data_IF_593499252874
#
_entry.id   IF_593499252874
#
_cell.length_a   1.000
_cell.length_b   1.000
_cell.length_c   1.000
_cell.angle_alpha   90.00
_cell.angle_beta   90.00
_cell.angle_gamma   90.00
#
_symmetry.space_group_name_H-M   'P 1'
#
loop_
_entity.id
_entity.type
_entity.pdbx_description
1 polymer ?
#
# COMPACT_ATOMS: atom_id res chain seq x y z
N UNK A 1 6.25 2.76 4.28
CA UNK A 1 7.23 3.12 5.52
C UNK A 1 8.60 2.82 5.60
N UNK A 2 9.72 2.98 4.79
CA UNK A 2 11.22 2.85 4.70
C UNK A 2 11.70 4.04 5.17
N UNK A 3 13.00 4.22 5.95
CA UNK A 3 13.72 4.27 6.01
C UNK A 3 14.05 4.48 7.76
N UNK A 4 13.38 4.20 8.98
CA UNK A 4 13.21 3.87 10.00
C UNK A 4 14.83 4.18 10.62
N UNK A 5 15.56 2.69 10.17
CA UNK A 5 16.48 2.71 10.56
C UNK A 5 17.57 3.34 10.18
N UNK A 6 17.28 3.90 8.80
CA UNK A 6 18.73 5.17 8.33
C UNK A 6 18.38 6.32 8.84
N UNK A 7 17.08 7.08 9.55
CA UNK A 7 17.29 7.95 10.10
C UNK A 7 17.53 8.04 11.75
N UNK A 8 17.16 6.91 11.92
CA UNK A 8 17.86 6.72 13.35
C UNK A 8 19.12 6.55 14.01
N UNK A 9 19.83 6.04 12.69
CA UNK A 9 21.21 5.86 12.43
C UNK A 9 22.11 7.19 12.08
N UNK A 10 21.27 7.98 11.13
CA UNK A 10 22.07 9.24 10.84
C UNK A 10 21.69 10.36 12.05
N UNK A 11 21.27 9.77 12.99
CA UNK A 11 21.09 10.36 14.27
C UNK A 11 21.90 10.40 15.60
N UNK A 12 22.28 9.52 15.61
CA UNK A 12 23.26 8.46 16.45
C UNK A 12 22.42 7.59 17.53
N UNK A 13 20.95 7.40 16.83
CA UNK A 13 20.27 6.74 17.61
C UNK A 13 20.12 5.04 17.51
N UNK A 14 19.62 4.73 18.47
CA UNK A 14 19.55 2.92 18.05
C UNK A 14 17.96 2.86 17.15
N UNK A 15 18.89 1.70 16.55
CA UNK A 15 17.47 1.56 15.46
C UNK A 15 15.75 0.90 15.88
N UNK A 16 15.83 1.03 17.39
CA UNK A 16 14.49 1.13 18.04
C UNK A 16 13.65 1.98 18.02
N UNK A 17 14.51 3.39 18.48
CA UNK A 17 14.22 4.45 18.23
C UNK A 17 13.86 5.21 16.67
N UNK A 18 14.42 4.54 15.90
CA UNK A 18 13.80 5.12 14.87
C UNK A 18 12.49 4.19 14.23
N UNK A 19 12.28 3.21 14.60
CA UNK A 19 10.66 2.36 14.74
C UNK A 19 9.49 2.57 15.69
N UNK A 20 9.93 3.56 16.96
CA UNK A 20 9.04 4.25 18.16
C UNK A 20 8.75 5.64 16.70
N UNK A 21 10.02 6.43 16.87
CA UNK A 21 9.35 7.79 15.82
C UNK A 21 8.42 6.98 14.46
N UNK A 22 8.83 6.34 13.79
CA UNK A 22 7.89 5.60 13.04
C UNK A 22 6.35 5.23 13.45
N UNK A 23 6.01 4.87 14.72
CA UNK A 23 4.84 4.19 15.00
C UNK A 23 4.17 5.81 15.58
N UNK A 24 4.48 6.68 15.93
CA UNK A 24 3.96 7.90 16.26
C UNK A 24 3.83 8.75 14.89
N UNK A 25 4.62 8.84 13.48
CA UNK A 25 3.86 9.13 12.68
C UNK A 25 2.87 7.89 12.14
N UNK A 26 2.77 7.27 12.41
CA UNK A 26 1.27 6.23 11.93
C UNK A 26 0.52 7.80 12.15
N UNK A 27 0.25 8.04 13.51
CA UNK A 27 -1.10 8.48 14.02
C UNK A 27 -1.15 9.41 13.08
N UNK A 28 -0.12 10.58 12.97
CA UNK A 28 -0.31 11.82 12.16
C UNK A 28 -0.78 11.78 10.43
N UNK A 29 0.01 10.81 10.40
CA UNK A 29 -0.82 9.98 8.97
C UNK A 29 -1.95 9.67 8.74
N UNK A 30 -2.80 8.93 9.71
CA UNK A 30 -3.87 8.57 9.85
C UNK A 30 -4.99 9.70 9.78
N UNK A 31 -4.84 10.46 10.77
CA UNK A 31 -5.47 11.95 11.05
C UNK A 31 -5.17 12.50 9.74
N UNK A 32 -4.27 12.80 8.70
CA UNK A 32 -4.20 13.73 7.38
C UNK A 32 -4.84 13.11 6.90
N UNK A 33 -4.93 11.55 6.36
CA UNK A 33 -6.07 10.92 5.53
C UNK A 33 -7.10 11.32 5.85
N UNK A 34 -7.72 10.74 7.52
CA UNK A 34 -9.47 11.47 7.63
C UNK A 34 -9.66 12.98 7.22
N UNK A 35 -8.45 13.57 7.43
CA UNK A 35 -8.82 15.22 7.43
C UNK A 35 -8.84 15.26 5.84
N UNK A 36 -8.37 14.80 4.97
CA UNK A 36 -8.28 14.93 3.22
C UNK A 36 -9.53 13.72 2.79
N UNK A 37 -10.30 13.18 3.88
CA UNK A 37 -11.41 12.48 3.09
C UNK A 37 -10.42 11.40 2.25
N UNK A 38 -9.98 10.93 2.55
CA UNK A 38 -9.17 9.53 2.25
C UNK A 38 -10.45 8.41 2.57
N UNK A 39 -11.04 7.32 1.47
CA UNK A 39 -11.78 6.64 2.13
C UNK A 39 -11.06 4.86 2.37
N UNK A 40 -10.07 4.77 1.66
CA UNK A 40 -9.32 3.62 2.51
C UNK A 40 -7.98 4.03 2.33
N UNK A 41 -7.46 3.34 3.74
CA UNK A 41 -5.73 3.86 3.59
C UNK A 41 -5.27 2.63 4.32
N UNK A 42 -3.71 2.18 3.22
CA UNK A 42 -3.66 1.22 3.28
C UNK A 42 -1.95 1.22 3.70
N UNK A 43 -1.31 0.83 5.23
CA UNK A 43 -0.12 1.30 5.22
C UNK A 43 0.57 -0.09 6.11
N UNK A 44 1.70 -0.26 5.66
CA UNK A 44 2.78 -1.70 5.93
C UNK A 44 3.40 -1.38 7.27
N UNK A 45 1.96 -1.01 8.46
CA UNK A 45 2.70 -0.90 9.83
C UNK A 45 2.27 -2.48 10.75
N UNK A 46 1.56 -2.35 12.34
CA UNK A 46 1.21 -2.94 12.96
C UNK A 46 0.01 -2.37 14.10
N UNK A 47 -1.11 -2.56 13.66
CA UNK A 47 -2.61 -2.05 14.01
C UNK A 47 -2.48 -0.33 13.89
N UNK A 48 -3.93 -0.10 13.53
CA UNK A 48 -5.59 -0.41 14.07
C UNK A 48 -6.47 0.35 12.74
N UNK A 49 -7.66 -0.33 12.50
CA UNK A 49 -8.85 0.18 11.86
C UNK A 49 -9.21 1.47 11.20
N UNK A 50 -10.71 1.30 9.93
CA UNK A 50 -10.10 1.34 8.48
C UNK A 50 -8.82 1.58 7.84
N UNK A 51 -8.51 0.98 8.30
CA UNK A 51 -6.75 1.18 8.23
C UNK A 51 -5.88 -0.46 7.70
N UNK A 52 -5.30 -1.07 6.48
CA UNK A 52 -5.25 -2.15 6.52
C UNK A 52 -3.38 -2.22 6.94
N UNK A 53 -3.06 -3.14 8.15
CA UNK A 53 -2.00 -3.04 8.09
C UNK A 53 -0.95 -4.86 7.53
N UNK A 54 -0.31 -4.56 6.71
CA UNK A 54 0.56 -5.99 6.58
C UNK A 54 1.42 -6.53 7.09
N UNK A 55 1.45 -6.73 8.08
CA UNK A 55 2.14 -7.43 9.06
C UNK A 55 2.85 -8.90 8.77
N UNK A 56 3.97 -8.93 8.29
CA UNK A 56 4.91 -10.13 7.55
C UNK A 56 4.42 -10.35 6.11
N UNK A 57 4.07 -9.27 5.17
CA UNK A 57 3.61 -9.35 4.06
C UNK A 57 4.24 -9.12 2.89
N UNK A 58 3.84 -10.78 1.95
CA UNK A 58 4.86 -10.85 1.17
C UNK A 58 3.11 -10.72 -0.34
N UNK A 59 3.45 -9.96 -1.52
CA UNK A 59 2.17 -10.35 -2.51
C UNK A 59 2.63 -11.39 -3.52
N UNK A 60 3.41 -11.97 -3.59
CA UNK A 60 3.54 -13.03 -4.35
C UNK A 60 3.21 -14.45 -3.46
N UNK A 61 2.81 -14.51 -2.21
CA UNK A 61 2.42 -15.10 -1.12
C UNK A 61 1.39 -15.03 -1.00
N UNK A 62 0.60 -13.74 -0.99
CA UNK A 62 -0.52 -13.05 -1.16
C UNK A 62 -1.34 -14.23 -2.20
N UNK A 63 -0.95 -13.69 -3.80
CA UNK A 63 -1.15 -14.72 -4.91
C UNK A 63 -1.19 -16.31 -5.08
N UNK A 64 0.14 -16.63 -4.40
CA UNK A 64 -0.14 -18.29 -3.80
C UNK A 64 -0.91 -18.98 -3.16
N UNK A 65 -1.06 -17.59 -1.91
CA UNK A 65 -2.45 -18.40 -0.89
C UNK A 65 -3.91 -18.30 -1.77
N UNK A 66 -3.95 -17.51 -2.52
CA UNK A 66 -5.42 -17.00 -2.81
C UNK A 66 -5.68 -18.29 -4.54
N UNK A 67 -4.62 -18.64 -5.15
CA UNK A 67 -4.59 -19.44 -5.73
C UNK A 67 -4.84 -21.17 -4.89
N UNK A 68 -4.09 -21.28 -3.75
CA UNK A 68 -4.41 -22.16 -2.72
C UNK A 68 -5.74 -22.38 -2.62
N UNK A 69 -6.16 -21.00 -2.15
CA UNK A 69 -7.56 -21.26 -1.90
C UNK A 69 -8.77 -21.52 -2.66
N UNK A 70 -8.33 -21.47 -4.05
CA UNK A 70 -9.21 -21.78 -5.13
C UNK A 70 -9.32 -23.30 -5.35
N UNK A 71 -8.57 -23.81 -5.38
CA UNK A 71 -7.96 -25.13 -5.80
C UNK A 71 -8.90 -26.34 -4.33
N UNK A 72 -8.44 -25.10 -3.12
CA UNK A 72 -9.13 -26.11 -2.21
C UNK A 72 -10.80 -25.56 -1.73
N UNK A 73 -11.00 -25.18 -2.16
CA UNK A 73 -12.84 -24.65 -2.02
C UNK A 73 -13.82 -25.52 -3.26
N UNK A 74 -12.74 -25.61 -4.34
CA UNK A 74 -13.29 -26.55 -5.44
C UNK A 74 -14.62 -25.72 -5.94
N UNK A 75 -14.42 -24.05 -6.16
CA UNK A 75 -15.03 -23.39 -7.04
C UNK A 75 -14.76 -23.85 -8.53
N UNK A 76 -15.59 -24.05 -9.73
CA UNK A 76 -15.39 -23.97 -11.00
C UNK A 76 -14.81 -22.71 -11.15
N UNK A 77 -13.39 -23.07 -11.87
CA UNK A 77 -12.84 -22.01 -13.21
C UNK A 77 -13.91 -21.15 -13.89
N UNK A 78 -13.77 -20.11 -14.90
CA UNK A 78 -14.17 -19.88 -15.64
C UNK A 78 -13.68 -21.11 -16.94
N UNK A 79 -14.70 -21.04 -17.98
CA UNK A 79 -14.50 -21.58 -19.12
C UNK A 79 -13.14 -21.41 -19.73
N UNK A 80 -12.80 -22.61 -20.55
CA UNK A 80 -11.58 -22.35 -21.71
C UNK A 80 -12.63 -20.90 -23.04
N UNK A 81 -11.85 -20.43 -23.15
CA UNK A 81 -12.84 -19.11 -23.64
C UNK A 81 -14.13 -18.69 -23.25
N UNK A 82 -13.40 -18.24 -21.88
CA UNK A 82 -14.62 -16.86 -20.62
C UNK A 82 -13.35 -15.70 -20.78
N UNK A 83 -13.91 -14.58 -20.86
CA UNK A 83 -12.63 -13.57 -20.41
C UNK A 83 -11.69 -13.73 -19.87
N UNK A 84 -10.66 -13.13 -19.76
CA UNK A 84 -9.30 -13.12 -18.78
C UNK A 84 -9.51 -12.49 -17.41
N UNK A 85 -10.89 -11.49 -17.50
CA UNK A 85 -11.47 -10.46 -16.87
C UNK A 85 -11.99 -11.57 -16.09
N UNK A 86 -12.55 -12.76 -16.34
CA UNK A 86 -13.60 -13.28 -15.16
C UNK A 86 -12.33 -14.33 -14.06
N UNK A 87 -11.05 -14.81 -14.92
CA UNK A 87 -9.62 -15.44 -14.35
C UNK A 87 -9.42 -14.11 -12.97
N UNK A 88 -8.79 -13.25 -13.60
CA UNK A 88 -8.86 -11.75 -12.81
C UNK A 88 -9.31 -12.10 -11.45
N UNK A 89 -11.05 -11.44 -11.88
CA UNK A 89 -12.13 -11.71 -10.39
C UNK A 89 -11.96 -12.56 -9.79
N UNK A 90 -11.80 -14.05 -10.04
CA UNK A 90 -11.42 -15.28 -9.80
C UNK A 90 -10.99 -15.15 -8.36
N UNK A 91 -9.62 -14.47 -8.97
CA UNK A 91 -8.10 -14.18 -8.03
C UNK A 91 -8.62 -13.39 -7.30
N UNK A 92 -8.87 -12.33 -7.37
CA UNK A 92 -9.64 -11.00 -6.70
C UNK A 92 -9.86 -11.12 -5.46
N UNK A 93 -10.92 -11.88 -5.67
CA UNK A 93 -11.69 -12.18 -4.41
C UNK A 93 -11.47 -13.44 -3.72
N UNK A 94 -9.97 -13.89 -3.76
CA UNK A 94 -9.75 -15.02 -3.10
C UNK A 94 -8.10 -14.15 -2.71
N UNK A 95 -8.04 -13.14 -2.49
CA UNK A 95 -6.62 -12.30 -1.82
C UNK A 95 -7.11 -11.78 -0.87
N UNK A 96 -6.12 -11.31 0.03
CA UNK A 96 -6.37 -11.19 1.80
C UNK A 96 -7.32 -10.16 1.66
N UNK A 97 -7.64 -9.36 0.60
CA UNK A 97 -8.63 -8.02 1.32
C UNK A 97 -9.46 -7.79 -0.34
N UNK A 98 -10.44 -9.14 -0.73
CA UNK A 98 -11.36 -9.02 -1.90
C UNK A 98 -12.58 -8.27 -1.88
N UNK A 99 -13.04 -7.50 -0.67
CA UNK A 99 -13.64 -6.39 -0.49
C UNK A 99 -13.23 -4.89 -0.52
N UNK A 100 -12.20 -4.86 -0.84
CA UNK A 100 -11.84 -3.84 -0.74
C UNK A 100 -11.13 -3.02 -2.73
N UNK A 101 -11.28 -1.40 -2.80
CA UNK A 101 -10.72 -1.52 -4.00
C UNK A 101 -9.17 -1.23 -4.26
N UNK A 102 -8.78 -1.52 -4.84
CA UNK A 102 -7.50 -1.15 -5.70
C UNK A 102 -7.05 0.35 -5.11
N UNK A 103 -5.94 0.26 -4.65
CA UNK A 103 -4.91 1.79 -4.34
C UNK A 103 -5.08 2.48 -5.04
N UNK A 104 -5.52 3.74 -4.99
CA UNK A 104 -4.93 4.99 -6.84
C UNK A 104 -3.71 5.21 -6.76
N UNK A 105 -3.25 5.44 -5.27
CA UNK A 105 -2.02 6.11 -5.27
C UNK A 105 -0.96 5.21 -3.74
N UNK A 106 0.15 4.92 -4.46
CA UNK A 106 1.22 4.60 -3.43
C UNK A 106 2.43 5.02 -3.20
N UNK A 107 2.37 5.52 -2.09
CA UNK A 107 3.37 6.50 -1.22
C UNK A 107 4.59 5.70 -0.90
N UNK A 108 6.06 5.53 -1.54
CA UNK A 108 6.70 5.13 -0.72
C UNK A 108 7.81 5.96 -0.15
N UNK A 109 8.32 5.88 0.94
CA UNK A 109 9.45 7.16 1.60
C UNK A 109 10.58 6.71 1.06
N UNK A 110 11.92 7.13 1.48
CA UNK A 110 13.32 7.04 1.06
C UNK A 110 13.94 6.85 0.06
N UNK A 111 13.27 7.38 -1.14
CA UNK A 111 13.67 7.55 -2.41
C UNK A 111 13.96 6.25 -3.23
N UNK A 112 13.16 5.22 -2.59
CA UNK A 112 13.64 3.69 -2.88
C UNK A 112 12.19 3.74 -3.90
N UNK A 113 12.61 3.87 -4.90
CA UNK A 113 11.62 3.45 -6.80
C UNK A 113 11.67 2.22 -6.72
N UNK A 114 11.06 1.84 -6.02
CA UNK A 114 10.48 -0.34 -6.19
C UNK A 114 9.30 -0.39 -5.56
N UNK A 115 8.66 -1.46 -5.65
CA UNK A 115 7.60 -1.91 -4.97
C UNK A 115 8.06 -2.87 -3.73
N UNK A 116 8.93 -3.55 -4.07
CA UNK A 116 9.39 -4.52 -3.04
C UNK A 116 8.60 -6.06 -2.97
N UNK A 117 7.69 -5.89 -3.80
CA UNK A 117 6.37 -7.28 -3.36
C UNK A 117 5.33 -6.70 -2.34
N UNK A 118 5.13 -5.52 -2.59
CA UNK A 118 4.00 -4.53 -1.68
C UNK A 118 3.01 -4.45 -2.79
N UNK A 119 2.09 -5.35 -2.22
CA UNK A 119 0.60 -5.20 -3.21
C UNK A 119 0.64 -5.76 -4.50
N UNK A 120 0.97 -6.87 -5.04
CA UNK A 120 1.59 -6.75 -6.47
C UNK A 120 0.67 -6.84 -7.20
N UNK A 121 -0.68 -7.48 -6.86
CA UNK A 121 -1.90 -7.66 -7.67
C UNK A 121 -2.80 -5.89 -7.36
N UNK A 122 -3.05 -5.38 -6.57
CA UNK A 122 -3.64 -4.15 -6.39
C UNK A 122 -2.86 -3.39 -6.79
N UNK A 123 -1.90 -3.05 -6.34
CA UNK A 123 -1.34 -2.05 -7.19
C UNK A 123 -0.35 -1.83 -9.04
N UNK A 124 -1.01 -3.08 -9.65
CA UNK A 124 -1.01 -2.98 -10.83
C UNK A 124 -1.33 -1.72 -11.83
N UNK A 125 -2.28 -0.96 -11.65
CA UNK A 125 -2.58 -0.20 -11.97
C UNK A 125 -2.62 1.71 -11.13
N UNK A 126 -1.92 1.42 -10.03
CA UNK A 126 -1.92 2.71 -8.86
C UNK A 126 -0.79 3.89 -9.73
N UNK A 127 -1.01 5.03 -9.10
CA UNK A 127 -0.01 5.88 -9.29
C UNK A 127 0.52 6.11 -8.53
N UNK A 128 2.31 6.06 -8.44
CA UNK A 128 3.17 6.18 -7.33
C UNK A 128 3.97 7.80 -7.35
N UNK A 129 4.17 7.48 -5.75
CA UNK A 129 4.68 8.84 -5.64
C UNK A 129 5.83 8.28 -4.52
N UNK A 130 6.85 8.88 -4.74
CA UNK A 130 8.21 8.22 -4.24
C UNK A 130 8.99 10.02 -3.37
N UNK A 131 8.97 9.83 -2.18
CA UNK A 131 9.21 11.10 -1.55
C UNK A 131 11.01 10.45 -1.44
N UNK A 132 11.96 11.53 -1.32
CA UNK A 132 13.41 11.51 -0.35
C UNK A 132 13.11 11.19 1.11
N UNK A 133 12.08 12.21 1.55
CA UNK A 133 12.23 11.96 3.38
C UNK A 133 11.89 10.30 3.70
N UNK A 134 12.71 10.19 4.85
CA UNK A 134 12.37 8.84 5.39
C UNK A 134 11.52 9.12 6.55
N UNK A 135 10.86 7.95 6.12
CA UNK A 135 9.24 8.01 7.21
C UNK A 135 8.99 8.52 8.52
N UNK A 136 10.27 8.20 8.91
CA UNK A 136 10.08 9.41 10.62
C UNK A 136 10.13 10.89 10.24
N UNK A 137 10.35 11.13 9.73
CA UNK A 137 10.34 12.59 8.59
C UNK A 137 9.33 13.12 8.07
N UNK A 138 8.52 12.26 7.66
CA UNK A 138 7.76 12.26 6.31
C UNK A 138 6.74 13.30 7.06
N UNK A 139 6.40 14.42 6.21
CA UNK A 139 6.15 15.63 6.76
C UNK A 139 4.24 15.56 6.37
N UNK A 140 3.58 16.22 6.99
CA UNK A 140 2.16 16.71 6.47
C UNK A 140 2.02 17.48 5.04
N UNK A 141 3.06 18.41 4.59
CA UNK A 141 3.41 18.96 3.53
C UNK A 141 4.01 18.18 2.38
N UNK A 142 4.32 16.68 2.72
CA UNK A 142 4.79 16.00 1.90
C UNK A 142 3.91 14.99 1.54
N UNK A 143 2.82 14.35 2.61
CA UNK A 143 1.51 13.64 2.52
C UNK A 143 0.43 14.79 1.14
N UNK A 144 0.52 15.61 1.78
CA UNK A 144 -0.16 16.84 0.83
C UNK A 144 0.85 16.87 -0.61
N UNK A 145 1.73 16.63 -1.12
CA UNK A 145 2.66 16.72 -2.56
C UNK A 145 2.41 15.90 -2.92
N UNK A 146 1.93 14.60 -2.47
CA UNK A 146 1.74 13.30 -2.73
C UNK A 146 0.17 13.56 -3.23
N UNK A 147 -0.07 14.11 -2.78
CA UNK A 147 -1.84 13.98 -3.14
C UNK A 147 -2.60 14.53 -4.32
N UNK A 148 -1.34 15.86 -4.09
CA UNK A 148 -1.96 17.27 -5.45
C UNK A 148 -0.88 16.83 -6.50
N UNK A 149 0.03 15.81 -6.59
CA UNK A 149 0.77 15.25 -7.63
C UNK A 149 0.05 14.29 -8.10
N UNK A 150 -1.17 13.57 -7.45
CA UNK A 150 -1.79 12.14 -8.23
C UNK A 150 -3.05 13.27 -8.66
N UNK A 151 -3.78 14.57 -7.62
CA UNK A 151 -4.82 15.23 -8.40
C UNK A 151 -4.50 15.76 -10.30
N UNK A 152 -3.02 16.12 -9.94
CA UNK A 152 -2.83 16.92 -11.03
C UNK A 152 -2.66 16.07 -12.01
N UNK A 153 -2.07 14.88 -12.13
CA UNK A 153 -2.64 13.76 -13.08
C UNK A 153 -3.76 13.10 -13.43
N UNK A 154 -4.69 12.75 -12.21
CA UNK A 154 -5.94 12.94 -12.65
C UNK A 154 -6.81 13.65 -14.06
N UNK A 155 -6.63 15.69 -13.33
CA UNK A 155 -7.23 16.33 -14.53
C UNK A 155 -6.40 15.92 -15.40
N UNK A 156 -5.71 15.58 -15.95
CA UNK A 156 -5.03 15.05 -17.53
C UNK A 156 -5.75 14.05 -18.00
N UNK A 157 -6.79 13.27 -18.04
CA UNK A 157 -6.94 12.25 -17.97
C UNK A 157 -9.02 12.88 -18.20
N UNK A 158 -9.29 13.60 -18.59
CA UNK A 158 -10.53 13.86 -18.16
C UNK A 158 -10.93 15.04 -19.47
N UNK A 159 -10.12 15.10 -20.24
CA UNK A 159 -10.40 15.63 -21.59
C UNK A 159 -10.47 14.65 -22.40
#
# INVERSE_FOLDING_TARGET
MDGNRRWARARGLDPVDGHREGALRLGEVCEWAAEAAVETLTLWVLSTDNLNIAIAYDGRREIAHALRRILLTGVAPPADGDPVDDWQLLIAKHLYTPDQPDPDLIIRTSGEQRLSGFLLWQAAVSEYYFCEAPWPAFSRDEFRSALDSYASRHRRYGH
#
